data_IF_039172933847
#
_entry.id   IF_039172933847
#
_cell.length_a   1.000
_cell.length_b   1.000
_cell.length_c   1.000
_cell.angle_alpha   90.00
_cell.angle_beta   90.00
_cell.angle_gamma   90.00
#
_symmetry.space_group_name_H-M   'P 1'
#
loop_
_entity.id
_entity.type
_entity.pdbx_description
1 polymer ?
#
# COMPACT_ATOMS: atom_id res chain seq x y z
N UNK A 1 7.45 -9.61 -14.19
CA UNK A 1 7.40 -8.54 -13.23
C UNK A 1 8.21 -7.94 -11.71
N UNK A 2 8.74 -7.62 -11.30
CA UNK A 2 9.69 -7.48 -10.31
C UNK A 2 8.72 -7.54 -9.43
N UNK A 3 9.01 -8.22 -8.31
CA UNK A 3 8.34 -8.26 -6.91
C UNK A 3 8.11 -6.76 -6.31
N UNK A 4 6.69 -6.70 -5.52
CA UNK A 4 6.63 -5.90 -4.66
C UNK A 4 7.36 -5.39 -3.98
N UNK A 5 8.08 -4.09 -3.50
CA UNK A 5 9.24 -3.70 -2.72
C UNK A 5 8.70 -3.65 -1.15
N UNK A 6 9.53 -3.68 -0.39
CA UNK A 6 9.07 -3.17 1.03
C UNK A 6 8.80 -2.20 1.05
N UNK A 7 9.45 -0.93 0.02
CA UNK A 7 8.42 0.39 0.31
C UNK A 7 7.13 0.68 -0.26
N UNK A 8 6.97 -0.25 -1.34
CA UNK A 8 5.66 -0.49 -1.65
C UNK A 8 4.35 -0.76 -0.71
N UNK A 9 5.22 -2.24 0.21
CA UNK A 9 3.99 -2.57 0.71
C UNK A 9 3.67 -1.51 2.11
N UNK A 10 4.87 -0.65 2.65
CA UNK A 10 4.62 -0.11 4.01
C UNK A 10 3.93 1.19 3.69
N UNK A 11 3.58 1.67 2.03
CA UNK A 11 3.06 2.46 1.36
C UNK A 11 1.61 1.86 1.77
N UNK A 12 1.65 1.19 1.04
CA UNK A 12 0.19 0.14 1.02
C UNK A 12 -0.68 0.05 2.63
N UNK A 13 0.42 -0.23 3.25
CA UNK A 13 -0.08 -0.32 5.05
C UNK A 13 -0.36 1.09 5.12
N UNK A 14 0.73 2.00 4.93
CA UNK A 14 -0.20 3.44 5.62
C UNK A 14 -1.10 4.10 4.64
N UNK A 15 -1.64 3.96 3.50
CA UNK A 15 -2.72 4.17 2.49
C UNK A 15 -4.32 3.10 3.53
N UNK A 16 -3.82 1.86 3.63
CA UNK A 16 -5.03 1.60 4.03
C UNK A 16 -5.07 1.90 5.30
N UNK A 17 -4.09 2.67 6.43
CA UNK A 17 -4.48 2.72 7.66
C UNK A 17 -5.36 4.08 7.43
N UNK A 18 -5.23 4.94 6.80
CA UNK A 18 -5.62 6.19 5.92
C UNK A 18 -7.60 5.64 5.32
N UNK A 19 -7.59 5.29 5.05
CA UNK A 19 -8.93 4.46 4.32
C UNK A 19 -9.63 3.89 5.58
N UNK A 20 -9.14 3.19 6.49
CA UNK A 20 -9.49 2.55 7.50
C UNK A 20 -9.95 3.96 8.60
N UNK A 21 -10.07 5.05 8.13
CA UNK A 21 -10.11 6.10 9.54
C UNK A 21 -8.71 5.72 10.95
N UNK A 22 -7.73 5.39 10.70
CA UNK A 22 -6.65 4.67 11.30
C UNK A 22 -5.51 5.91 11.51
N UNK A 23 -5.65 7.43 11.47
CA UNK A 23 -4.47 7.93 11.28
C UNK A 23 -3.30 7.48 11.66
N UNK A 24 -2.45 7.48 10.94
CA UNK A 24 -1.02 7.60 11.52
C UNK A 24 -0.54 8.16 12.62
N UNK A 25 -0.26 7.27 13.42
CA UNK A 25 0.07 8.30 14.65
C UNK A 25 0.78 9.68 14.75
N UNK A 26 0.16 10.56 15.29
CA UNK A 26 0.37 12.05 15.24
C UNK A 26 2.36 12.67 15.68
N UNK A 27 2.71 11.15 15.67
CA UNK A 27 4.13 11.61 15.80
C UNK A 27 4.91 11.87 14.77
N UNK A 28 4.22 11.01 13.72
CA UNK A 28 5.55 11.44 11.94
C UNK A 28 4.52 12.24 10.99
N UNK A 29 4.43 13.74 11.68
CA UNK A 29 4.44 14.37 11.13
C UNK A 29 5.33 15.25 9.21
N UNK A 30 6.49 14.44 9.53
CA UNK A 30 7.31 14.35 8.39
C UNK A 30 6.23 13.06 7.09
N UNK A 31 5.87 12.05 7.87
CA UNK A 31 5.16 11.40 6.40
C UNK A 31 3.91 11.84 6.18
N UNK A 32 2.90 12.76 7.24
CA UNK A 32 1.97 13.36 7.00
C UNK A 32 1.78 14.39 5.47
N UNK A 33 3.04 15.35 5.74
CA UNK A 33 3.31 15.91 4.95
C UNK A 33 3.47 15.37 3.68
N UNK A 34 4.48 14.17 3.84
CA UNK A 34 4.79 13.19 2.24
C UNK A 34 4.09 12.85 1.72
N UNK A 35 2.69 12.40 2.36
CA UNK A 35 1.75 12.19 1.73
C UNK A 35 0.45 13.15 1.50
N UNK A 36 0.91 14.41 1.59
CA UNK A 36 0.20 15.43 1.02
C UNK A 36 0.94 15.80 0.04
N UNK A 37 2.03 16.33 -0.31
CA UNK A 37 3.09 16.28 -1.10
C UNK A 37 2.94 15.15 -2.62
N UNK A 38 2.96 14.25 -1.90
CA UNK A 38 2.29 13.71 -3.50
C UNK A 38 0.87 13.09 -3.88
N UNK A 39 -0.56 13.92 -3.25
CA UNK A 39 -1.29 14.50 -3.90
C UNK A 39 -2.03 12.80 -3.09
N UNK A 40 -1.56 12.02 -2.73
CA UNK A 40 -2.25 10.77 -2.31
C UNK A 40 -3.33 10.88 -1.40
N UNK A 41 -2.98 11.93 -0.78
CA UNK A 41 -4.51 12.18 0.44
C UNK A 41 -4.09 13.46 0.48
N UNK A 42 -5.68 13.71 0.96
CA UNK A 42 -6.47 15.31 1.51
C UNK A 42 -6.34 15.86 2.94
N UNK A 43 -6.47 16.91 3.71
CA UNK A 43 -7.26 16.99 4.80
C UNK A 43 -8.74 17.20 4.67
N UNK A 44 -9.29 16.77 5.40
CA UNK A 44 -11.00 17.08 5.32
C UNK A 44 -11.58 17.21 6.89
N UNK A 45 -12.12 18.02 6.94
CA UNK A 45 -12.86 17.98 8.59
C UNK A 45 -11.23 17.73 9.57
N UNK A 46 -10.18 18.09 9.35
CA UNK A 46 -9.32 18.04 10.34
C UNK A 46 -8.02 16.60 10.30
N UNK A 47 -8.49 15.44 9.25
CA UNK A 47 -9.04 14.27 9.39
C UNK A 47 -8.14 13.79 8.28
N UNK A 48 -7.16 12.97 7.93
CA UNK A 48 -6.34 12.20 6.88
C UNK A 48 -7.38 11.93 6.11
N UNK A 49 -7.57 11.90 4.61
CA UNK A 49 -8.54 11.21 3.49
C UNK A 49 -7.81 10.61 2.40
N UNK A 50 -7.89 9.42 1.98
CA UNK A 50 -7.49 9.16 0.56
C UNK A 50 -8.04 10.46 -0.98
N UNK A 51 -7.38 10.60 -1.52
CA UNK A 51 -7.72 11.12 -3.23
C UNK A 51 -8.46 10.10 -4.12
N UNK A 52 -8.72 10.35 -5.08
CA UNK A 52 -9.26 9.37 -5.71
C UNK A 52 -7.61 8.73 -6.61
N UNK A 53 -6.48 9.12 -6.16
CA UNK A 53 -5.61 9.12 -6.83
C UNK A 53 -4.83 8.25 -5.25
N UNK A 54 -5.09 8.22 -4.38
CA UNK A 54 -4.77 7.73 -3.25
C UNK A 54 -5.42 6.52 -3.55
N UNK A 55 -6.88 6.23 -3.92
CA UNK A 55 -7.76 5.12 -3.69
C UNK A 55 -7.52 4.18 -4.75
N UNK A 56 -7.23 4.96 -6.20
CA UNK A 56 -6.29 4.49 -7.29
C UNK A 56 -5.29 3.42 -6.95
N UNK A 57 -4.39 3.97 -6.22
CA UNK A 57 -2.89 3.75 -5.85
C UNK A 57 -3.33 2.59 -5.28
N UNK A 58 -3.84 2.54 -4.27
CA UNK A 58 -4.32 1.64 -3.50
C UNK A 58 -4.95 0.11 -3.91
N UNK A 59 -5.48 0.29 -4.92
CA UNK A 59 -5.82 -0.82 -5.95
C UNK A 59 -4.86 -1.32 -6.21
N UNK A 60 -4.16 -0.32 -6.98
CA UNK A 60 -2.64 -1.23 -7.75
C UNK A 60 -2.00 -1.74 -7.19
N UNK A 61 -1.88 -1.13 -5.95
CA UNK A 61 -0.59 -1.92 -4.90
C UNK A 61 -1.19 -3.42 -4.34
N UNK A 62 -2.18 -3.57 -3.96
CA UNK A 62 -3.28 -4.56 -3.74
C UNK A 62 -3.15 -5.45 -4.56
N UNK A 63 -3.31 -5.17 -6.22
CA UNK A 63 -3.39 -6.51 -7.43
C UNK A 63 -2.06 -6.88 -6.90
N UNK A 64 -0.83 -6.14 -7.04
CA UNK A 64 0.61 -6.40 -7.00
C UNK A 64 0.65 -7.82 -6.06
N UNK A 65 0.26 -7.08 -4.62
CA UNK A 65 0.34 -7.92 -3.52
C UNK A 65 -0.22 -9.92 -4.04
N UNK A 66 -1.39 -9.74 -4.81
CA UNK A 66 -2.20 -10.92 -5.09
C UNK A 66 -1.63 -11.50 -6.03
N UNK A 67 -1.17 -10.70 -6.67
CA UNK A 67 -0.11 -11.45 -8.37
C UNK A 67 0.84 -11.85 -7.56
N UNK A 68 1.39 -11.29 -6.91
CA UNK A 68 3.43 -11.44 -6.46
C UNK A 68 3.14 -12.98 -5.34
N UNK A 69 2.13 -13.00 -4.82
CA UNK A 69 1.75 -14.22 -3.76
C UNK A 69 1.11 -15.22 -4.85
N UNK A 70 0.21 -15.29 -6.01
CA UNK A 70 0.02 -15.97 -6.57
C UNK A 70 0.81 -16.56 -7.39
N UNK A 71 2.56 -15.78 -8.16
CA UNK A 71 3.15 -16.04 -8.48
C UNK A 71 4.77 -17.31 -7.57
N UNK A 72 4.46 -16.32 -6.71
CA UNK A 72 5.39 -17.37 -5.51
C UNK A 72 4.93 -18.76 -5.66
N UNK A 73 3.31 -19.06 -5.06
CA UNK A 73 2.45 -20.00 -5.03
C UNK A 73 3.27 -20.91 -6.23
N UNK A 74 2.95 -20.71 -7.50
CA UNK A 74 3.24 -21.66 -8.53
C UNK A 74 4.70 -21.90 -8.58
N UNK A 75 5.64 -20.91 -8.12
CA UNK A 75 6.96 -21.54 -8.06
C UNK A 75 7.21 -22.36 -7.28
N UNK A 76 6.85 -22.50 -5.65
CA UNK A 76 6.95 -23.57 -4.83
C UNK A 76 6.20 -24.94 -4.81
N UNK A 77 4.87 -24.73 -5.98
CA UNK A 77 4.34 -25.62 -6.34
C UNK A 77 5.31 -26.87 -7.39
N UNK A 78 6.42 -26.07 -8.88
CA UNK A 78 7.24 -26.48 -9.29
C UNK A 78 8.12 -27.11 -8.76
N UNK A 79 8.71 -26.36 -7.70
CA UNK A 79 9.97 -27.13 -6.69
C UNK A 79 9.18 -27.76 -6.03
N UNK A 80 8.74 -27.98 -5.37
CA UNK A 80 8.02 -29.24 -4.77
C UNK A 80 7.09 -30.53 -5.37
N UNK A 81 7.38 -30.33 -6.85
CA UNK A 81 6.79 -31.36 -8.02
C UNK A 81 8.28 -31.93 -8.32
N UNK A 82 9.24 -31.57 -8.42
CA UNK A 82 10.44 -31.72 -8.75
C UNK A 82 11.98 -32.24 -7.81
N UNK A 83 11.07 -32.89 -7.40
CA UNK A 83 12.01 -33.50 -5.59
C UNK A 83 11.11 -34.71 -5.07
#
# INVERSE_FOLDING_TARGET
MDPISLEELALLDVLDRVDQYHEPALNSSALRQRLLDTGLVTVEDGALRLTDAGIERCKSLHHRVISDAEAAAIVAEREGQAA
#
